data_IF_989224377936
#
_entry.id   IF_989224377936
#
_cell.length_a   1.000
_cell.length_b   1.000
_cell.length_c   1.000
_cell.angle_alpha   90.00
_cell.angle_beta   90.00
_cell.angle_gamma   90.00
#
_symmetry.space_group_name_H-M   'P 1'
#
loop_
_entity.id
_entity.type
_entity.pdbx_description
1 polymer ?
#
# COMPACT_ATOMS: atom_id res chain seq x y z
N UNK A 1 -6.27 -0.50 -10.89
CA UNK A 1 -4.96 -1.35 -11.21
C UNK A 1 -4.68 -1.50 -12.80
N UNK A 2 -5.67 -2.00 -13.54
CA UNK A 2 -5.68 -2.93 -14.97
C UNK A 2 -5.49 -0.92 -15.64
N UNK A 3 -6.29 -0.01 -16.04
CA UNK A 3 -6.11 1.45 -16.18
C UNK A 3 -4.97 1.51 -15.80
N UNK A 4 -4.08 1.71 -14.98
CA UNK A 4 -2.62 2.20 -14.66
C UNK A 4 -1.64 1.22 -15.32
N UNK A 5 -1.87 0.36 -15.38
CA UNK A 5 -0.60 -0.59 -16.57
C UNK A 5 -1.12 -0.20 -17.79
N UNK A 6 -2.35 -0.04 -18.33
CA UNK A 6 -2.53 -0.03 -19.61
C UNK A 6 -1.75 1.32 -19.93
N UNK A 7 -1.80 2.55 -19.10
CA UNK A 7 -1.32 4.08 -19.48
C UNK A 7 0.09 3.45 -19.25
N UNK A 8 0.60 3.12 -18.90
CA UNK A 8 2.13 2.44 -18.15
C UNK A 8 2.81 2.38 -19.80
N UNK A 9 2.27 1.57 -20.63
CA UNK A 9 2.15 0.54 -21.70
C UNK A 9 2.34 1.57 -22.75
N UNK A 10 1.07 2.26 -22.81
CA UNK A 10 1.13 3.71 -23.38
C UNK A 10 2.22 4.77 -24.09
N UNK A 11 2.65 4.75 -22.40
CA UNK A 11 3.67 5.66 -21.98
C UNK A 11 5.28 4.99 -22.25
N UNK A 12 5.35 3.59 -23.04
CA UNK A 12 6.51 3.02 -23.46
C UNK A 12 7.26 1.69 -22.60
N UNK A 13 6.15 1.60 -21.24
CA UNK A 13 6.83 0.65 -20.37
C UNK A 13 7.25 -0.65 -21.28
N UNK A 14 8.12 -1.40 -21.32
CA UNK A 14 8.30 -2.81 -21.97
C UNK A 14 7.72 -3.66 -20.78
N UNK A 15 7.57 -3.96 -19.96
CA UNK A 15 7.21 -4.90 -18.89
C UNK A 15 6.55 -3.80 -18.18
N UNK A 16 5.01 -4.97 -17.35
CA UNK A 16 4.20 -4.07 -15.92
C UNK A 16 4.44 -5.15 -15.43
N UNK A 17 4.19 -5.30 -13.78
CA UNK A 17 4.32 -6.05 -13.17
C UNK A 17 3.30 -5.90 -12.29
N UNK A 18 1.91 -6.40 -11.67
CA UNK A 18 1.27 -6.37 -10.45
C UNK A 18 1.57 -7.17 -9.31
N UNK A 19 1.70 -6.83 -8.34
CA UNK A 19 2.67 -7.28 -7.17
C UNK A 19 1.62 -7.48 -5.73
N UNK A 20 1.38 -8.31 -5.18
CA UNK A 20 0.68 -8.04 -3.99
C UNK A 20 1.16 -9.13 -3.22
N UNK A 21 1.11 -8.92 -1.92
CA UNK A 21 1.55 -9.64 -0.98
C UNK A 21 0.17 -10.32 0.16
N UNK A 22 -0.65 -10.86 -0.23
CA UNK A 22 -1.48 -10.55 0.98
C UNK A 22 -1.30 -11.09 2.31
N UNK A 23 -1.90 -9.76 3.14
CA UNK A 23 -1.02 -9.83 5.00
C UNK A 23 -1.96 -11.58 5.11
N UNK A 24 -2.93 -12.06 4.77
CA UNK A 24 -3.44 -13.28 5.72
C UNK A 24 -3.25 -14.31 4.69
N UNK A 25 -2.92 -15.91 5.17
CA UNK A 25 -3.01 -17.15 4.02
C UNK A 25 -4.38 -17.13 3.40
N UNK A 26 -4.06 -16.50 2.37
CA UNK A 26 -5.29 -17.10 1.70
C UNK A 26 -5.30 -17.46 0.29
N UNK A 27 -6.12 -17.50 -0.75
CA UNK A 27 -5.56 -18.42 -1.74
C UNK A 27 -5.69 -17.16 -2.89
N UNK A 28 -4.39 -16.65 -3.03
CA UNK A 28 -4.23 -15.10 -4.06
C UNK A 28 -4.86 -15.60 -5.73
N UNK A 29 -4.98 -16.53 -6.03
CA UNK A 29 -5.66 -17.06 -7.13
C UNK A 29 -7.69 -16.57 -7.09
N UNK A 30 -7.85 -17.13 -5.53
CA UNK A 30 -9.09 -16.95 -6.05
C UNK A 30 -9.26 -15.18 -5.33
N UNK A 31 -8.19 -14.98 -4.55
CA UNK A 31 -8.59 -13.08 -4.29
C UNK A 31 -8.60 -12.47 -5.49
N UNK A 32 -7.83 -12.98 -6.93
CA UNK A 32 -7.73 -11.97 -8.04
C UNK A 32 -9.09 -12.46 -8.90
N UNK A 33 -9.86 -13.69 -8.95
CA UNK A 33 -11.05 -13.73 -9.45
C UNK A 33 -11.97 -12.94 -8.62
N UNK A 34 -12.05 -13.31 -7.46
CA UNK A 34 -13.13 -12.64 -6.40
C UNK A 34 -13.59 -11.06 -6.68
N UNK A 35 -12.02 -10.43 -7.34
CA UNK A 35 -11.92 -8.95 -7.16
C UNK A 35 -12.30 -8.84 -8.42
N UNK A 36 -12.00 -9.54 -9.64
CA UNK A 36 -12.18 -9.30 -11.10
C UNK A 36 -10.87 -8.86 -11.70
N UNK A 37 -9.87 -8.24 -10.90
CA UNK A 37 -8.71 -8.16 -11.04
C UNK A 37 -8.10 -9.39 -12.04
N UNK A 38 -8.15 -10.55 -11.96
CA UNK A 38 -7.78 -11.41 -12.85
C UNK A 38 -8.05 -11.23 -14.39
N UNK A 39 -9.59 -11.34 -14.69
CA UNK A 39 -9.97 -11.04 -16.30
C UNK A 39 -9.17 -8.82 -16.21
N UNK A 40 -9.03 -8.41 -15.50
CA UNK A 40 -9.00 -7.17 -16.16
C UNK A 40 -7.49 -6.81 -16.53
N UNK A 41 -6.22 -7.90 -15.89
CA UNK A 41 -5.18 -8.59 -16.40
C UNK A 41 -4.61 -8.87 -17.45
N UNK A 42 -5.96 -9.50 -17.39
CA UNK A 42 -6.07 -10.86 -18.78
C UNK A 42 -6.42 -10.13 -19.87
N UNK A 43 -7.07 -9.35 -19.71
CA UNK A 43 -7.86 -8.21 -20.90
C UNK A 43 -6.50 -7.15 -22.03
N UNK A 44 -5.28 -6.76 -21.06
CA UNK A 44 -4.30 -5.86 -21.38
C UNK A 44 -3.27 -7.25 -22.48
N UNK A 45 -3.27 -8.56 -21.61
CA UNK A 45 -3.05 -9.87 -22.41
C UNK A 45 -1.27 -9.55 -22.24
N UNK A 46 -0.76 -8.72 -21.71
CA UNK A 46 0.37 -8.69 -21.86
C UNK A 46 1.06 -8.12 -20.11
N UNK A 47 0.15 -8.22 -19.20
CA UNK A 47 0.55 -7.81 -17.45
C UNK A 47 0.61 -9.17 -17.27
N UNK A 48 1.76 -9.21 -15.46
CA UNK A 48 1.24 -10.52 -14.69
C UNK A 48 0.99 -10.04 -13.56
N UNK A 49 0.43 -10.70 -12.87
CA UNK A 49 0.33 -10.85 -11.39
C UNK A 49 0.98 -11.21 -10.49
N UNK A 50 2.15 -10.97 -9.72
CA UNK A 50 3.29 -11.75 -9.05
C UNK A 50 2.71 -11.57 -7.12
N UNK A 51 2.53 -12.98 -6.79
CA UNK A 51 2.37 -12.93 -5.59
C UNK A 51 3.59 -12.97 -4.57
N UNK A 52 3.80 -11.47 -4.11
CA UNK A 52 5.06 -11.13 -3.59
C UNK A 52 5.38 -11.88 -1.93
N UNK A 53 4.64 -12.86 -1.80
CA UNK A 53 4.78 -13.81 -0.60
C UNK A 53 5.71 -14.95 -0.76
N UNK A 54 5.27 -15.23 -2.20
CA UNK A 54 6.54 -16.55 -2.63
C UNK A 54 7.48 -16.00 -4.01
N UNK A 55 7.81 -14.46 -4.07
CA UNK A 55 9.05 -14.50 -4.80
C UNK A 55 10.53 -14.95 -4.15
N UNK A 56 11.54 -14.83 -4.86
CA UNK A 56 12.59 -14.72 -4.00
C UNK A 56 13.12 -13.20 -3.34
N UNK A 57 13.91 -13.48 -1.92
CA UNK A 57 14.19 -12.15 -1.22
C UNK A 57 15.43 -11.94 -1.46
N UNK A 58 15.71 -10.41 -1.10
CA UNK A 58 17.01 -10.14 -0.81
C UNK A 58 16.84 -9.35 0.77
N UNK A 59 18.12 -9.38 1.31
CA UNK A 59 17.94 -8.43 2.51
C UNK A 59 18.42 -6.69 2.00
N UNK A 60 17.63 -5.70 2.31
CA UNK A 60 18.31 -4.15 2.71
C UNK A 60 18.25 -3.64 3.77
N UNK A 61 18.84 -2.77 3.97
CA UNK A 61 19.22 -2.16 5.06
C UNK A 61 17.96 -1.75 5.10
N UNK A 62 17.79 -0.91 6.19
CA UNK A 62 16.72 -0.24 7.06
C UNK A 62 17.35 1.33 6.99
N UNK A 63 16.32 2.28 6.02
CA UNK A 63 17.13 3.80 6.36
C UNK A 63 17.08 4.24 7.63
N UNK A 64 16.09 4.05 8.35
CA UNK A 64 15.56 4.83 9.86
C UNK A 64 16.24 3.92 10.95
N UNK A 65 16.46 3.97 12.11
CA UNK A 65 16.49 3.41 12.97
C UNK A 65 14.85 3.20 14.18
N UNK A 66 14.17 3.82 13.86
CA UNK A 66 12.81 3.53 14.52
C UNK A 66 12.28 2.11 14.62
N UNK A 67 13.15 0.97 14.34
CA UNK A 67 12.27 -0.09 14.74
C UNK A 67 13.83 -0.64 14.86
N UNK A 68 13.83 -1.77 15.96
CA UNK A 68 15.18 -3.22 16.13
C UNK A 68 15.35 -3.75 14.82
N UNK A 69 14.76 -3.34 13.52
CA UNK A 69 15.76 -3.63 12.49
C UNK A 69 16.48 -3.76 11.77
N UNK A 70 17.26 -4.19 11.44
CA UNK A 70 18.49 -3.46 10.99
C UNK A 70 18.29 -3.99 9.51
N UNK A 71 17.97 -4.70 8.59
CA UNK A 71 17.35 -4.77 7.55
C UNK A 71 15.89 -5.69 7.47
N UNK A 72 15.33 -4.78 6.07
CA UNK A 72 14.05 -5.91 5.32
C UNK A 72 14.37 -7.05 4.22
N UNK A 73 13.59 -7.97 4.56
CA UNK A 73 13.95 -8.67 3.32
C UNK A 73 12.79 -8.62 2.67
N UNK A 74 13.05 -7.90 0.90
CA UNK A 74 11.87 -7.49 0.03
C UNK A 74 12.22 -8.33 -1.54
N UNK A 75 10.56 -8.77 -1.82
CA UNK A 75 11.09 -9.46 -2.75
C UNK A 75 11.64 -8.85 -4.11
N UNK A 76 12.16 -9.57 -4.78
CA UNK A 76 13.16 -9.31 -5.92
C UNK A 76 12.74 -8.44 -7.22
N UNK A 77 11.71 -9.35 -7.42
CA UNK A 77 10.10 -8.34 -8.42
C UNK A 77 10.65 -6.68 -7.60
N UNK A 78 10.51 -6.44 -6.78
CA UNK A 78 10.00 -5.45 -6.07
C UNK A 78 11.22 -4.27 -6.68
N UNK A 79 12.49 -5.14 -5.88
CA UNK A 79 14.07 -4.33 -6.30
C UNK A 79 14.41 -4.30 -7.81
N UNK A 80 14.23 -5.48 -8.50
CA UNK A 80 14.51 -5.01 -9.79
C UNK A 80 13.37 -4.09 -10.71
N UNK A 81 12.70 -3.41 -10.28
CA UNK A 81 11.80 -2.52 -10.95
C UNK A 81 12.30 -1.34 -10.94
N UNK A 82 12.58 -0.93 -12.11
CA UNK A 82 12.82 0.35 -13.01
C UNK A 82 12.11 1.39 -12.20
N UNK A 83 10.79 1.36 -11.80
CA UNK A 83 9.81 2.25 -11.09
C UNK A 83 8.79 1.49 -10.69
N UNK A 84 8.40 1.72 -9.22
CA UNK A 84 7.89 1.33 -8.11
C UNK A 84 6.65 2.22 -7.91
N UNK A 85 5.07 2.00 -8.17
CA UNK A 85 4.39 2.37 -7.92
C UNK A 85 3.69 2.00 -6.89
N UNK A 86 3.38 2.44 -6.18
CA UNK A 86 2.00 2.10 -4.85
C UNK A 86 1.05 2.60 -5.18
N UNK A 87 -0.01 1.79 -5.44
CA UNK A 87 -1.17 1.88 -5.90
C UNK A 87 -2.69 1.57 -4.54
N UNK A 88 -2.20 2.57 -3.46
CA UNK A 88 -3.41 2.20 -2.14
C UNK A 88 -5.13 2.50 -2.54
N UNK A 89 -5.42 1.67 -1.80
CA UNK A 89 -7.24 2.33 -1.46
C UNK A 89 -6.75 3.08 -0.55
N UNK A 90 -7.85 4.46 -1.03
CA UNK A 90 -7.97 5.83 0.33
C UNK A 90 -9.12 5.16 1.77
N UNK A 91 -8.17 5.08 2.71
CA UNK A 91 -8.46 4.61 3.88
C UNK A 91 -8.49 5.64 5.19
N UNK A 92 -8.98 6.00 6.04
CA UNK A 92 -9.05 6.62 7.20
C UNK A 92 -8.07 6.29 8.25
N UNK A 93 -7.33 6.82 8.71
CA UNK A 93 -6.78 6.13 9.70
C UNK A 93 -6.40 6.97 11.32
N UNK A 94 -7.36 6.31 12.49
CA UNK A 94 -7.26 6.80 13.65
C UNK A 94 -5.97 8.28 14.08
N UNK A 95 -5.04 7.72 14.06
CA UNK A 95 -3.66 8.18 14.26
C UNK A 95 -3.11 9.76 13.25
N UNK A 96 -3.69 9.54 11.65
CA UNK A 96 -2.45 10.08 11.46
C UNK A 96 -3.34 10.82 10.08
N UNK A 97 -4.82 10.93 10.44
CA UNK A 97 -6.23 11.84 9.30
C UNK A 97 -5.89 11.26 7.75
N UNK A 98 -5.06 10.73 7.14
CA UNK A 98 -5.03 10.55 5.83
C UNK A 98 -3.42 9.45 5.62
N UNK A 99 -3.57 8.19 5.88
CA UNK A 99 -2.46 7.92 5.50
C UNK A 99 -2.22 7.01 4.41
N UNK A 100 -3.08 7.34 3.35
CA UNK A 100 -3.53 6.22 2.67
C UNK A 100 -2.74 5.43 1.56
N UNK A 101 -1.27 5.83 1.48
CA UNK A 101 -0.22 5.21 0.46
C UNK A 101 0.81 4.58 1.39
N UNK A 102 1.05 5.02 2.56
CA UNK A 102 2.17 4.68 3.64
C UNK A 102 1.69 2.60 3.96
N UNK A 103 0.63 2.66 4.70
CA UNK A 103 -0.26 1.44 4.92
C UNK A 103 0.25 0.36 4.10
N UNK A 104 -0.02 1.23 2.86
CA UNK A 104 0.03 -0.16 1.14
C UNK A 104 1.33 -0.76 1.16
N UNK A 105 2.54 -0.25 1.71
CA UNK A 105 3.63 -1.15 2.01
C UNK A 105 3.97 -2.31 2.71
N UNK A 106 3.04 -2.68 3.48
CA UNK A 106 2.62 -3.82 4.43
C UNK A 106 2.39 -5.24 2.90
N UNK A 107 1.75 -4.98 2.51
CA UNK A 107 1.74 -5.57 0.85
C UNK A 107 3.50 -6.22 0.44
N UNK A 108 4.15 -5.42 0.34
CA UNK A 108 5.65 -5.57 -0.38
C UNK A 108 5.99 -6.94 0.97
N UNK A 109 5.90 -7.07 1.95
CA UNK A 109 6.17 -7.70 2.88
C UNK A 109 6.27 -9.27 2.83
N UNK A 110 6.82 -10.15 2.03
CA UNK A 110 6.69 -11.82 2.19
C UNK A 110 6.67 -12.44 3.19
N UNK A 111 5.14 -12.72 3.18
CA UNK A 111 4.68 -13.99 4.03
C UNK A 111 5.17 -14.57 4.80
N UNK A 112 6.29 -15.41 3.78
CA UNK A 112 7.48 -16.06 3.89
C UNK A 112 8.67 -15.94 4.89
N UNK A 113 8.78 -14.66 4.83
CA UNK A 113 9.91 -14.23 5.70
C UNK A 113 9.25 -13.83 7.03
N UNK A 114 8.57 -12.77 7.07
CA UNK A 114 7.73 -12.30 8.16
C UNK A 114 6.35 -12.77 9.11
N UNK A 115 5.48 -14.08 8.11
CA UNK A 115 4.58 -14.65 8.56
C UNK A 115 3.41 -14.43 8.57
N UNK A 116 2.37 -14.96 8.49
CA UNK A 116 0.77 -14.75 8.49
C UNK A 116 -0.12 -14.51 9.64
N UNK A 117 -0.41 -13.39 10.24
CA UNK A 117 -0.59 -12.23 9.82
C UNK A 117 1.36 -11.82 10.21
N UNK A 118 1.34 -10.62 9.55
CA UNK A 118 3.37 -10.63 9.43
C UNK A 118 2.79 -9.11 11.01
N UNK A 119 2.75 -9.56 11.78
CA UNK A 119 2.75 -9.55 13.35
C UNK A 119 4.36 -8.79 13.83
N UNK A 120 5.63 -9.03 13.07
CA UNK A 120 6.84 -8.58 13.40
C UNK A 120 6.38 -7.48 13.34
N UNK A 121 6.69 -6.27 12.26
CA UNK A 121 6.44 -4.78 12.41
C UNK A 121 5.49 -4.41 13.20
N UNK A 122 4.27 -5.06 13.49
CA UNK A 122 3.17 -4.48 14.42
C UNK A 122 3.55 -4.27 15.95
N UNK A 123 4.75 -5.31 15.87
CA UNK A 123 5.23 -5.73 17.47
C UNK A 123 6.29 -4.05 17.49
N UNK A 124 6.98 -3.66 16.33
CA UNK A 124 8.10 -2.70 16.49
C UNK A 124 6.67 -1.48 16.78
N UNK A 125 5.92 -0.99 16.69
CA UNK A 125 5.30 0.07 16.63
C UNK A 125 4.82 0.38 15.29
N UNK A 126 3.36 -0.19 14.85
CA UNK A 126 2.74 0.46 13.68
C UNK A 126 3.29 1.65 12.90
N UNK A 127 3.38 2.53 13.92
CA UNK A 127 3.76 4.23 12.86
C UNK A 127 5.35 3.73 12.48
N UNK A 128 6.01 3.31 13.64
CA UNK A 128 7.17 3.24 13.22
C UNK A 128 7.80 2.58 11.79
N UNK A 129 7.10 1.45 12.20
CA UNK A 129 7.01 0.19 11.26
C UNK A 129 6.76 1.00 9.72
N UNK A 130 5.37 1.40 9.79
CA UNK A 130 5.19 2.87 8.16
C UNK A 130 6.18 3.45 7.70
N UNK A 131 7.07 4.27 8.44
CA UNK A 131 8.04 5.14 8.18
C UNK A 131 8.94 4.73 7.47
N UNK A 132 9.79 3.58 8.66
CA UNK A 132 10.77 2.99 8.21
C UNK A 132 10.45 1.87 6.54
N UNK A 133 9.47 1.38 6.69
CA UNK A 133 9.33 1.00 5.17
C UNK A 133 9.04 1.97 4.24
N UNK A 134 8.52 3.40 4.28
CA UNK A 134 8.39 4.16 3.53
C UNK A 134 9.84 4.89 3.14
N UNK A 135 10.67 4.74 3.94
CA UNK A 135 12.17 5.38 3.80
C UNK A 135 12.80 4.17 3.30
N UNK A 136 12.58 2.64 3.63
CA UNK A 136 13.71 1.59 2.99
C UNK A 136 12.98 1.39 1.46
N UNK A 137 11.64 1.02 1.34
CA UNK A 137 11.18 -0.04 0.15
C UNK A 137 11.18 1.84 -1.14
N UNK A 138 12.05 1.35 -2.35
CA UNK A 138 12.17 2.76 -3.08
C UNK A 138 10.76 2.87 -4.02
N UNK A 139 10.08 3.85 -3.06
CA UNK A 139 8.82 4.28 -3.85
C UNK A 139 9.13 5.30 -4.82
N UNK A 140 8.63 5.02 -6.19
CA UNK A 140 8.68 6.13 -6.96
C UNK A 140 7.13 7.22 -7.11
N UNK A 141 6.11 6.67 -6.77
CA UNK A 141 5.19 6.95 -7.59
C UNK A 141 3.95 6.46 -6.66
N UNK A 142 3.30 7.33 -6.51
CA UNK A 142 1.45 6.80 -5.57
C UNK A 142 0.27 6.98 -6.74
N UNK A 143 -0.43 6.18 -6.71
CA UNK A 143 -1.38 6.55 -7.08
C UNK A 143 -2.83 5.89 -6.59
N UNK A 144 -3.48 6.60 -5.84
CA UNK A 144 -4.36 6.63 -5.25
C UNK A 144 -5.81 6.51 -5.67
N UNK A 145 -6.68 5.35 -5.53
CA UNK A 145 -7.87 5.62 -6.51
C UNK A 145 -9.03 6.13 -5.57
N UNK A 146 -9.38 7.57 -5.68
CA UNK A 146 -10.62 8.10 -5.31
C UNK A 146 -11.79 8.16 -5.04
N UNK A 147 -12.27 6.96 -6.13
CA UNK A 147 -13.74 6.72 -6.66
C UNK A 147 -14.18 6.27 -4.92
N UNK A 148 -13.69 5.17 -4.05
CA UNK A 148 -14.40 4.93 -2.96
C UNK A 148 -13.55 4.89 -1.80
N UNK A 149 -13.39 5.12 -0.58
CA UNK A 149 -12.16 5.15 0.40
C UNK A 149 -12.98 4.61 1.60
N UNK A 150 -12.59 3.80 2.29
CA UNK A 150 -12.75 3.35 3.74
C UNK A 150 -12.66 4.95 5.01
N UNK A 151 -13.93 4.47 5.64
CA UNK A 151 -13.81 5.32 6.88
C UNK A 151 -14.35 4.27 7.96
N UNK A 152 -13.25 4.30 9.28
CA UNK A 152 -13.41 4.01 10.58
C UNK A 152 -11.91 2.77 11.31
N UNK A 153 -11.83 2.22 11.53
CA UNK A 153 -10.90 1.54 12.30
C UNK A 153 -10.43 -0.03 11.55
N UNK A 154 -10.40 0.27 10.04
CA UNK A 154 -10.19 -0.84 9.49
C UNK A 154 -10.69 -2.22 9.40
N UNK A 155 -10.48 -3.02 8.73
CA UNK A 155 -11.24 -4.23 8.27
C UNK A 155 -11.65 -5.13 9.68
N UNK A 156 -11.20 -5.19 10.80
CA UNK A 156 -11.57 -5.32 12.13
C UNK A 156 -12.38 -4.68 12.57
N UNK A 157 -13.10 -3.71 12.82
CA UNK A 157 -13.91 -3.20 13.02
C UNK A 157 -15.54 -2.52 12.41
N UNK A 158 -16.24 -3.39 13.07
CA UNK A 158 -17.70 -3.25 12.88
C UNK A 158 -18.59 -1.75 12.56
N UNK A 159 -17.49 -1.09 12.42
CA UNK A 159 -18.04 0.52 11.78
C UNK A 159 -17.15 0.97 10.87
N UNK A 160 -16.73 -0.19 10.17
CA UNK A 160 -16.14 0.41 8.87
C UNK A 160 -16.97 0.50 7.59
N UNK A 161 -17.42 1.78 6.96
CA UNK A 161 -18.07 2.01 6.04
C UNK A 161 -16.92 2.36 4.94
N UNK A 162 -17.42 1.62 3.52
CA UNK A 162 -17.18 2.74 2.24
C UNK A 162 -18.09 3.94 2.03
N UNK A 163 -17.18 4.68 1.56
CA UNK A 163 -17.80 5.94 1.31
C UNK A 163 -17.42 6.67 0.04
N UNK A 164 -17.69 7.97 -0.52
CA UNK A 164 -17.46 7.93 -1.88
C UNK A 164 -16.33 9.26 -1.41
N UNK A 165 -15.14 9.50 -2.06
CA UNK A 165 -14.17 10.13 -1.39
C UNK A 165 -14.84 11.65 -0.97
N UNK A 166 -15.26 12.23 -2.67
CA UNK A 166 -15.90 13.32 -2.54
C UNK A 166 -16.50 13.70 -1.22
N UNK A 167 -17.40 12.52 -1.04
CA UNK A 167 -18.17 12.73 0.42
C UNK A 167 -17.51 12.80 1.92
N UNK A 168 -16.24 12.27 1.92
CA UNK A 168 -15.35 12.30 3.32
C UNK A 168 -14.62 13.51 3.20
N UNK A 169 -14.08 14.48 1.58
CA UNK A 169 -13.97 15.88 1.83
C UNK A 169 -14.54 17.14 1.90
N UNK A 170 -16.18 16.95 2.47
CA UNK A 170 -17.35 17.65 2.35
C UNK A 170 -16.38 18.24 3.35
N UNK A 171 -16.74 19.80 3.37
CA UNK A 171 -16.86 21.19 4.85
C UNK A 171 -18.47 20.30 5.31
N UNK A 172 -17.99 19.91 6.90
CA UNK A 172 -19.14 19.57 7.43
C UNK A 172 -19.44 17.86 7.97
N UNK A 173 -18.56 17.21 7.49
CA UNK A 173 -18.85 15.92 7.65
C UNK A 173 -17.56 15.55 8.62
N UNK A 174 -18.34 15.06 10.25
CA UNK A 174 -17.60 15.45 11.31
C UNK A 174 -16.28 14.35 11.28
N UNK A 175 -15.79 13.36 10.17
CA UNK A 175 -15.38 12.25 9.82
C UNK A 175 -14.36 12.69 8.64
N UNK A 176 -14.31 14.22 8.48
CA UNK A 176 -13.40 15.01 7.33
C UNK A 176 -12.53 14.90 8.78
N UNK A 177 -10.73 14.84 7.81
CA UNK A 177 -9.80 14.97 8.78
C UNK A 177 -10.07 16.53 8.22
N UNK A 178 -9.37 17.36 9.91
CA UNK A 178 -9.73 19.00 10.00
C UNK A 178 -8.33 19.35 9.31
N UNK A 179 -8.72 20.28 8.70
CA UNK A 179 -7.43 20.73 7.56
C UNK A 179 -6.54 21.14 8.52
N UNK A 180 -5.11 20.78 8.34
CA UNK A 180 -3.79 21.19 8.78
C UNK A 180 -4.03 22.35 9.35
N UNK A 181 -3.89 22.84 10.70
CA UNK A 181 -4.07 24.03 11.41
C UNK A 181 -2.28 24.35 10.86
N UNK A 182 -2.26 25.46 9.41
CA UNK A 182 -0.94 25.99 9.53
C UNK A 182 -0.88 27.36 11.15
N UNK A 183 -0.45 26.99 12.17
CA UNK A 183 0.27 27.31 12.92
C UNK A 183 1.79 27.74 12.38
N UNK A 184 2.05 28.58 11.25
CA UNK A 184 3.43 29.13 11.25
C UNK A 184 3.13 30.38 11.68
N UNK A 185 3.85 30.53 13.48
CA UNK A 185 4.45 31.42 13.59
C UNK A 185 5.93 32.29 13.30
N UNK A 186 5.78 32.90 12.14
CA UNK A 186 6.73 33.73 11.93
C UNK A 186 6.38 34.74 12.86
N UNK A 187 7.28 34.46 13.71
CA UNK A 187 8.06 35.91 14.44
C UNK A 187 9.39 35.96 15.07
N UNK A 188 10.55 36.41 14.41
CA UNK A 188 11.76 37.05 14.77
C UNK A 188 12.71 36.38 15.47
#
# INVERSE_FOLDING_TARGET
MAAAAEALYRLGAQTVLVGDGPGHVRDTALLLEESGLRDALLSIGRTRFIDLNFDRVHAVRTQTALTTLNELWLPESLLAADVVISMPKIKTHHWAGVTLSLKNLFGALPGAVYGWPNNTLHWQGIDNSIVELAATIPIHYVIADGVESMEGNGAKSRHTRLVPLGDKFRPGNPHCPERPVRHYDYNE
#
